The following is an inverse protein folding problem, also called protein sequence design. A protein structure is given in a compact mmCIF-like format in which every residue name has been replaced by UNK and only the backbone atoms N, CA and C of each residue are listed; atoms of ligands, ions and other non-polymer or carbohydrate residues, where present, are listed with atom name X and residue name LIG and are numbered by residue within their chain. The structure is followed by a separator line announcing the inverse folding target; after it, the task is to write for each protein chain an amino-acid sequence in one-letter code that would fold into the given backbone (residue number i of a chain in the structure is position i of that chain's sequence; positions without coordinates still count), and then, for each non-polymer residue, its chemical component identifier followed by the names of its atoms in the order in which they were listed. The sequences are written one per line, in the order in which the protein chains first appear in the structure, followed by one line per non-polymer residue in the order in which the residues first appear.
data_IF_292481082711
#
_entry.id   IF_292481082711
#
_cell.length_a   1.000
_cell.length_b   1.000
_cell.length_c   1.000
_cell.angle_alpha   90.00
_cell.angle_beta   90.00
_cell.angle_gamma   90.00
#
_symmetry.space_group_name_H-M   'P 1'
#
loop_
_entity.id
_entity.type
_entity.pdbx_description
1 polymer ?
#
# COMPACT_ATOMS: atom_id res chain seq x y z
N UNK A 1 7.79 13.69 18.27
CA UNK A 1 8.30 12.59 18.64
C UNK A 1 9.35 12.22 16.97
N UNK A 2 10.54 11.63 17.27
CA UNK A 2 11.24 11.24 16.23
C UNK A 2 10.46 10.56 14.94
N UNK A 3 11.73 10.73 13.99
CA UNK A 3 10.94 9.91 12.66
C UNK A 3 11.53 8.53 12.33
N UNK A 4 11.14 7.76 12.12
CA UNK A 4 12.01 6.27 11.87
C UNK A 4 11.60 6.48 10.43
N UNK A 5 12.92 6.76 9.38
CA UNK A 5 12.60 6.67 8.14
C UNK A 5 12.95 4.85 7.66
N UNK A 6 11.88 4.65 6.84
CA UNK A 6 11.73 3.29 6.13
C UNK A 6 12.26 2.77 4.71
N UNK A 7 13.84 2.77 4.41
CA UNK A 7 13.82 2.20 3.10
C UNK A 7 14.13 0.49 2.69
N UNK A 8 13.09 0.47 2.71
CA UNK A 8 13.07 -1.21 2.14
C UNK A 8 11.54 -1.42 1.33
N UNK A 9 11.58 -2.60 0.75
CA UNK A 9 10.35 -3.35 0.46
C UNK A 9 9.65 -3.76 1.34
N UNK A 10 8.44 -3.68 0.87
CA UNK A 10 7.19 -4.51 1.81
C UNK A 10 7.83 -5.81 2.53
N UNK A 11 7.57 -5.39 4.03
CA UNK A 11 8.45 -6.58 4.70
C UNK A 11 8.05 -6.94 6.50
N UNK A 12 7.25 -7.90 7.16
CA UNK A 12 6.65 -7.76 8.28
C UNK A 12 7.78 -6.67 8.91
N UNK A 13 8.70 -7.13 9.05
CA UNK A 13 9.69 -6.44 10.09
C UNK A 13 9.57 -4.72 9.97
N UNK A 14 9.34 -4.29 8.99
CA UNK A 14 8.96 -2.93 8.73
C UNK A 14 7.86 -2.12 9.17
N UNK A 15 6.75 -3.14 9.09
CA UNK A 15 5.63 -2.94 9.96
C UNK A 15 5.43 -3.01 11.70
N UNK A 16 6.19 -4.08 11.81
CA UNK A 16 6.40 -3.96 13.72
C UNK A 16 7.32 -3.03 14.12
N UNK A 17 8.57 -2.71 13.71
CA UNK A 17 9.23 -1.25 13.51
C UNK A 17 8.27 0.04 13.35
N UNK A 18 7.77 -0.02 12.45
CA UNK A 18 6.59 1.38 12.34
C UNK A 18 5.89 1.09 13.42
N UNK A 19 4.87 0.13 14.15
CA UNK A 19 4.21 0.25 15.39
C UNK A 19 4.74 0.13 16.55
N UNK A 20 6.09 -0.04 16.29
CA UNK A 20 6.94 0.44 18.03
C UNK A 20 7.27 1.73 17.94
N UNK A 21 7.41 2.61 16.58
CA UNK A 21 7.95 3.65 17.22
C UNK A 21 6.63 4.52 17.04
N UNK A 22 5.81 4.07 16.57
CA UNK A 22 4.20 4.78 16.91
C UNK A 22 4.26 4.93 18.32
N UNK A 23 3.89 3.63 18.88
CA UNK A 23 3.95 3.29 20.33
C UNK A 23 4.69 3.68 21.39
N UNK A 24 6.00 4.30 20.90
CA UNK A 24 6.87 5.71 21.68
C UNK A 24 6.49 6.98 21.09
N UNK A 25 5.53 7.17 20.71
CA UNK A 25 5.45 8.59 19.70
C UNK A 25 6.17 8.89 18.94
N UNK A 26 6.88 8.42 18.06
CA UNK A 26 7.44 8.06 16.86
C UNK A 26 6.67 8.43 16.03
N UNK A 27 7.08 8.76 14.52
CA UNK A 27 6.39 8.80 13.00
C UNK A 27 7.31 7.61 12.46
N UNK A 28 6.65 7.26 11.34
CA UNK A 28 7.13 6.48 10.20
C UNK A 28 7.27 6.99 9.11
N UNK A 29 8.09 7.07 8.16
CA UNK A 29 8.49 8.08 6.84
C UNK A 29 9.15 6.94 6.02
N UNK A 30 7.96 6.25 5.07
CA UNK A 30 8.53 4.92 4.50
C UNK A 30 9.14 5.73 3.16
N UNK A 31 10.27 5.44 2.54
CA UNK A 31 10.90 5.56 0.82
C UNK A 31 10.47 4.55 -0.03
N UNK A 32 10.56 5.05 -0.93
CA UNK A 32 10.56 4.27 -2.11
C UNK A 32 12.14 3.74 -2.42
N UNK A 33 12.34 2.64 -2.26
CA UNK A 33 13.67 1.63 -2.09
C UNK A 33 14.02 1.55 -3.90
N UNK A 34 12.77 2.03 -4.83
CA UNK A 34 13.21 2.15 -6.22
C UNK A 34 13.34 2.95 -7.18
N UNK A 35 13.04 4.09 -5.97
CA UNK A 35 13.47 5.44 -6.45
C UNK A 35 14.93 5.54 -7.38
N UNK A 36 14.98 6.46 -8.03
CA UNK A 36 16.52 6.96 -8.60
C UNK A 36 17.38 6.76 -7.94
N UNK A 37 18.74 6.54 -7.96
CA UNK A 37 19.68 6.75 -6.70
C UNK A 37 20.25 8.24 -6.74
N UNK A 38 20.15 9.43 -7.65
CA UNK A 38 19.95 10.52 -7.26
C UNK A 38 19.19 11.13 -6.76
N UNK A 39 18.05 11.03 -7.37
CA UNK A 39 16.64 11.23 -6.45
C UNK A 39 16.31 11.14 -5.40
N UNK A 40 16.64 9.57 -4.63
CA UNK A 40 16.67 9.19 -3.43
C UNK A 40 17.99 9.73 -2.52
N UNK A 41 18.92 9.77 -3.07
CA UNK A 41 20.25 10.25 -2.47
C UNK A 41 20.34 12.12 -2.28
N UNK A 42 19.50 12.99 -3.09
CA UNK A 42 18.65 14.08 -2.74
C UNK A 42 17.84 14.25 -1.49
N UNK A 43 17.07 13.55 -2.02
CA UNK A 43 15.90 13.41 -0.61
C UNK A 43 16.29 13.38 0.75
N UNK A 44 17.67 12.04 0.80
CA UNK A 44 17.71 11.35 1.98
C UNK A 44 18.98 12.56 2.41
N UNK A 45 19.40 13.00 1.68
CA UNK A 45 20.02 14.85 2.31
C UNK A 45 19.67 15.80 2.86
N UNK A 46 18.61 16.17 1.96
CA UNK A 46 17.60 16.88 2.12
C UNK A 46 17.14 16.95 4.04
N UNK A 47 16.21 15.11 3.70
CA UNK A 47 15.67 14.87 5.16
C UNK A 47 16.45 14.65 6.30
N UNK A 48 18.18 14.53 6.15
CA UNK A 48 18.76 14.03 7.29
C UNK A 48 18.07 12.99 8.01
N UNK A 49 17.73 11.70 7.73
CA UNK A 49 17.85 11.11 8.76
C UNK A 49 18.13 10.36 10.00
N UNK A 50 17.52 10.45 10.84
CA UNK A 50 18.89 10.17 12.03
C UNK A 50 18.12 8.10 12.32
N UNK A 51 17.20 8.18 12.46
CA UNK A 51 16.86 7.17 12.90
C UNK A 51 16.19 5.99 11.20
N UNK A 52 16.97 5.17 10.93
CA UNK A 52 16.42 4.48 9.51
C UNK A 52 16.19 2.97 10.10
N UNK A 53 15.17 2.18 9.37
CA UNK A 53 15.52 0.60 8.97
C UNK A 53 15.47 0.36 7.43
N UNK A 54 16.35 -0.21 7.42
CA UNK A 54 16.70 -0.67 5.69
C UNK A 54 16.59 -2.17 5.30
N UNK A 55 16.26 -2.28 4.26
CA UNK A 55 16.33 -3.54 4.06
C UNK A 55 17.57 -4.61 4.07
N UNK A 56 18.89 -4.36 3.33
CA UNK A 56 19.90 -4.68 3.48
C UNK A 56 21.37 -3.99 2.85
N UNK A 57 22.15 -4.40 2.43
CA UNK A 57 23.10 -3.65 2.00
C UNK A 57 23.37 -2.45 0.65
N UNK A 58 22.55 -2.80 -0.20
CA UNK A 58 21.91 -1.57 -1.05
C UNK A 58 21.86 -0.21 -0.47
N UNK A 59 20.90 -0.32 0.28
CA UNK A 59 20.11 0.64 1.52
C UNK A 59 21.59 1.11 2.02
N UNK A 60 21.82 0.40 2.92
CA UNK A 60 23.11 0.57 3.68
C UNK A 60 24.41 1.77 3.10
N UNK A 61 24.57 1.37 1.82
CA UNK A 61 25.45 2.06 0.77
C UNK A 61 24.97 2.97 0.36
N UNK A 62 23.78 3.22 0.21
CA UNK A 62 23.22 4.68 0.04
C UNK A 62 23.11 5.15 0.98
N UNK A 63 22.92 4.86 2.38
CA UNK A 63 23.06 6.07 3.72
C UNK A 63 24.16 6.50 3.89
N UNK A 64 25.43 5.21 3.54
CA UNK A 64 26.75 5.65 3.84
C UNK A 64 27.36 6.59 2.99
N UNK A 65 26.93 6.74 1.80
CA UNK A 65 27.64 7.82 0.97
C UNK A 65 26.99 9.11 1.38
N UNK A 66 26.32 9.09 2.26
CA UNK A 66 25.35 10.72 2.88
C UNK A 66 26.11 11.14 4.15
N UNK A 67 27.08 11.71 3.90
CA UNK A 67 27.30 12.35 5.27
C UNK A 67 26.76 13.06 5.98
N UNK A 68 25.31 11.71 6.80
CA UNK A 68 24.61 12.59 7.45
C UNK A 68 24.27 12.19 9.26
N UNK A 69 23.58 12.92 9.96
CA UNK A 69 23.67 12.37 11.48
C UNK A 69 23.06 11.82 11.94
N UNK A 70 23.22 10.20 11.24
CA UNK A 70 22.36 9.00 11.50
C UNK A 70 23.09 8.25 12.91
N UNK A 71 22.05 8.28 13.83
CA UNK A 71 22.30 7.57 15.02
C UNK A 71 21.75 5.99 15.33
N UNK A 72 21.22 5.38 14.25
CA UNK A 72 20.80 4.36 14.49
C UNK A 72 20.39 3.66 12.64
N UNK A 73 20.85 2.96 12.19
CA UNK A 73 20.53 2.01 11.38
C UNK A 73 20.29 0.39 11.67
N UNK A 74 18.42 0.09 11.28
CA UNK A 74 18.63 -1.13 11.42
C UNK A 74 18.39 -1.46 10.27
N UNK A 75 19.07 -2.75 9.67
CA UNK A 75 18.85 -3.83 8.82
C UNK A 75 18.28 -5.02 8.75
N UNK A 76 17.20 -5.43 7.96
CA UNK A 76 16.52 -6.91 8.01
C UNK A 76 17.41 -8.00 7.28
N UNK A 77 18.37 -8.02 6.45
CA UNK A 77 19.56 -8.49 5.48
C UNK A 77 20.59 -8.57 5.80
N UNK A 78 21.50 -9.52 6.33
CA UNK A 78 22.65 -9.21 6.58
C UNK A 78 24.06 -9.58 5.64
N UNK A 79 22.89 -10.31 4.56
CA UNK A 79 24.35 -10.48 3.28
C UNK A 79 24.72 -9.51 2.75
N UNK A 80 25.74 -9.83 2.55
CA UNK A 80 26.71 -9.15 2.31
C UNK A 80 27.17 -7.87 3.34
N UNK A 81 27.13 -8.13 4.19
CA UNK A 81 27.23 -7.17 5.57
C UNK A 81 28.01 -7.34 6.41
N UNK A 82 28.75 -8.66 6.20
CA UNK A 82 29.99 -9.23 7.07
C UNK A 82 31.24 -8.87 7.73
N UNK A 83 31.58 -7.26 6.67
CA UNK A 83 32.76 -6.38 6.46
C UNK A 83 32.32 -5.14 7.22
N UNK A 84 31.14 -4.64 7.43
CA UNK A 84 30.59 -3.50 7.86
C UNK A 84 30.77 -3.13 8.79
N UNK A 85 32.03 -2.83 9.57
CA UNK A 85 32.23 -2.37 10.96
C UNK A 85 31.58 -1.00 11.26
N UNK A 86 30.52 -0.89 11.74
CA UNK A 86 30.08 1.32 11.52
C UNK A 86 29.13 0.83 13.06
N UNK A 87 28.92 1.18 14.00
CA UNK A 87 28.66 1.53 15.69
C UNK A 87 27.30 1.83 15.57
N UNK A 88 26.80 2.71 13.94
CA UNK A 88 25.45 2.70 13.94
C UNK A 88 24.51 1.44 13.42
N UNK A 89 25.33 0.66 12.67
CA UNK A 89 24.44 -0.25 12.26
C UNK A 89 24.53 -1.93 13.45
N UNK A 90 22.39 -2.15 12.98
CA UNK A 90 22.51 -3.17 14.27
C UNK A 90 21.22 -4.00 13.21
N UNK A 91 21.68 -5.46 13.25
CA UNK A 91 20.34 -6.46 12.50
C UNK A 91 19.29 -6.56 13.32
N UNK A 92 18.45 -6.31 12.52
CA UNK A 92 17.04 -6.45 13.14
C UNK A 92 17.07 -8.06 14.14
N UNK A 93 17.63 -9.32 13.63
CA UNK A 93 17.59 -10.10 14.27
C UNK A 93 17.91 -9.85 16.16
N UNK A 94 18.76 -9.15 16.45
CA UNK A 94 19.60 -8.86 17.67
C UNK A 94 18.63 -8.11 18.62
N UNK A 95 17.84 -7.34 17.95
CA UNK A 95 16.35 -6.49 18.66
C UNK A 95 15.99 -7.53 19.31
N UNK A 96 15.40 -8.76 18.72
CA UNK A 96 14.40 -10.25 19.31
C UNK A 96 15.97 -10.66 20.53
N UNK A 97 16.60 -10.44 20.59
CA UNK A 97 17.27 -11.00 21.43
C UNK A 97 17.19 -10.59 23.03
N UNK A 98 16.70 -9.16 23.27
CA UNK A 98 17.02 -8.00 24.17
C UNK A 98 15.67 -8.77 24.68
N UNK A 99 15.70 -8.88 25.98
CA UNK A 99 14.79 -9.28 26.75
C UNK A 99 13.81 -8.50 27.83
N UNK A 100 12.85 -8.40 27.71
CA UNK A 100 11.49 -7.56 27.82
C UNK A 100 11.42 -6.32 28.84
N UNK A 101 12.14 -6.60 29.49
CA UNK A 101 12.35 -5.45 31.08
C UNK A 101 12.07 -4.26 31.00
N UNK A 102 11.01 -3.88 29.75
CA UNK A 102 11.13 -2.13 29.75
C UNK A 102 9.28 -2.50 29.04
N UNK A 103 8.44 -3.54 28.55
CA UNK A 103 7.76 -3.57 27.46
C UNK A 103 6.07 -2.84 28.97
N UNK A 104 6.60 -2.20 30.10
CA UNK A 104 5.56 -1.85 30.86
C UNK A 104 5.14 -0.32 30.74
N UNK A 105 5.94 0.36 29.71
CA UNK A 105 5.86 1.50 29.48
C UNK A 105 4.70 2.24 28.44
N UNK A 106 3.93 2.74 29.08
CA UNK A 106 2.35 3.33 28.38
C UNK A 106 2.73 3.85 27.34
N UNK A 107 1.86 3.83 26.03
CA UNK A 107 1.49 4.37 24.83
C UNK A 107 2.04 5.87 24.83
N UNK A 108 2.80 6.57 24.10
CA UNK A 108 2.76 7.96 24.09
C UNK A 108 2.05 8.29 22.82
N UNK A 109 1.15 7.34 22.30
CA UNK A 109 0.42 8.05 21.03
C UNK A 109 -0.60 8.49 21.04
N UNK A 110 -1.20 9.55 20.07
CA UNK A 110 -2.51 10.13 20.70
C UNK A 110 -2.63 9.92 19.19
N UNK A 111 -4.04 10.27 19.35
CA UNK A 111 -5.12 10.24 18.26
C UNK A 111 -4.63 11.09 16.83
N UNK A 112 -4.41 12.71 17.33
CA UNK A 112 -3.78 13.81 16.74
C UNK A 112 -2.39 13.18 16.19
N UNK A 113 -1.95 12.65 16.41
CA UNK A 113 -0.37 12.81 16.47
C UNK A 113 -0.34 11.97 14.83
N UNK A 114 0.70 12.35 13.56
CA UNK A 114 1.25 11.82 12.46
C UNK A 114 1.37 10.10 12.76
N UNK A 115 0.96 9.56 12.09
CA UNK A 115 1.41 7.85 12.38
C UNK A 115 2.57 7.79 10.98
N UNK A 116 1.96 8.86 9.77
CA UNK A 116 2.89 8.07 8.75
C UNK A 116 3.01 9.67 7.93
N UNK A 117 4.46 10.12 7.50
CA UNK A 117 4.81 10.97 6.58
C UNK A 117 5.39 10.30 5.40
N UNK A 118 4.80 10.64 4.32
CA UNK A 118 4.81 10.40 3.24
C UNK A 118 5.99 11.75 2.54
N UNK A 119 7.41 11.59 1.99
CA UNK A 119 7.81 12.38 0.67
C UNK A 119 7.88 12.46 -0.16
N UNK A 120 7.21 12.79 -1.50
CA UNK A 120 7.10 12.69 -2.93
C UNK A 120 8.45 14.01 -3.32
N UNK A 121 9.02 13.53 -4.34
CA UNK A 121 9.27 14.62 -5.50
C UNK A 121 8.36 15.40 -6.14
N UNK A 122 7.89 16.34 -6.77
CA UNK A 122 7.25 16.86 -7.74
C UNK A 122 8.08 16.98 -8.95
N UNK A 123 7.38 17.44 -10.17
CA UNK A 123 7.98 17.24 -11.42
C UNK A 123 8.98 18.42 -11.34
N UNK A 124 9.65 19.48 -11.01
CA UNK A 124 10.44 20.44 -10.14
C UNK A 124 11.44 19.83 -9.40
N UNK A 125 11.37 18.84 -8.71
CA UNK A 125 12.13 17.73 -7.57
C UNK A 125 12.14 18.27 -6.68
N UNK A 126 11.32 19.54 -6.25
CA UNK A 126 10.71 20.11 -4.91
C UNK A 126 9.66 18.43 -4.12
N UNK A 127 10.37 18.74 -2.75
CA UNK A 127 9.63 17.79 -1.64
C UNK A 127 8.45 17.91 -0.91
N UNK A 128 7.46 17.36 -1.58
CA UNK A 128 5.92 17.22 -1.45
C UNK A 128 6.16 16.83 -0.05
N UNK A 129 5.44 17.14 1.36
CA UNK A 129 5.14 16.36 2.44
C UNK A 129 3.29 16.27 2.49
N UNK A 130 3.03 15.08 2.80
CA UNK A 130 2.02 14.14 2.86
C UNK A 130 1.87 13.48 4.48
N UNK A 131 0.84 13.94 5.47
CA UNK A 131 0.94 13.31 6.67
C UNK A 131 -0.52 12.78 7.19
N UNK A 132 -0.11 11.82 7.67
CA UNK A 132 -1.59 10.71 8.09
C UNK A 132 -1.63 10.26 9.76
N UNK A 133 -2.27 11.19 10.33
CA UNK A 133 -2.31 11.04 11.75
C UNK A 133 -2.86 9.14 12.08
N UNK A 134 -2.90 9.08 12.89
CA UNK A 134 -3.69 8.23 13.66
C UNK A 134 -4.74 7.72 13.39
N UNK A 135 -5.41 9.01 13.93
CA UNK A 135 -6.97 9.06 13.95
C UNK A 135 -7.83 8.98 12.28
N UNK A 136 -7.20 9.18 11.35
CA UNK A 136 -7.65 9.44 10.04
C UNK A 136 -6.63 8.10 9.43
N UNK A 137 -5.60 7.79 9.62
CA UNK A 137 -5.66 6.19 9.38
C UNK A 137 -6.85 5.43 10.39
N UNK A 138 -6.77 5.34 11.07
CA UNK A 138 -7.78 4.24 11.42
C UNK A 138 -9.20 4.85 11.35
N UNK A 139 -9.52 6.22 10.91
CA UNK A 139 -11.05 6.45 10.39
C UNK A 139 -11.73 5.59 8.90
N UNK A 140 -10.19 5.80 8.40
CA UNK A 140 -10.23 5.43 6.74
C UNK A 140 -10.31 3.82 6.52
N UNK A 141 -9.80 3.19 7.57
CA UNK A 141 -9.81 1.77 7.95
C UNK A 141 -10.95 1.23 7.95
N UNK A 142 -11.45 1.90 9.30
CA UNK A 142 -12.84 2.15 9.88
C UNK A 142 -13.92 1.78 8.79
N UNK A 143 -14.32 2.39 7.78
CA UNK A 143 -14.52 3.12 6.71
C UNK A 143 -14.31 1.72 5.41
N UNK A 144 -13.79 1.37 5.09
CA UNK A 144 -13.58 0.49 4.41
C UNK A 144 -13.97 -1.07 5.06
N UNK A 145 -13.48 -1.23 6.22
CA UNK A 145 -14.12 -2.29 7.05
C UNK A 145 -15.40 -2.65 6.80
N UNK A 146 -16.51 -1.47 6.83
CA UNK A 146 -18.01 -1.06 7.23
C UNK A 146 -18.54 -1.51 6.14
N UNK A 147 -17.95 -0.83 5.03
CA UNK A 147 -18.12 -0.96 3.28
C UNK A 147 -18.07 -1.97 2.79
N UNK A 148 -16.87 -2.77 2.59
CA UNK A 148 -16.40 -3.68 2.15
C UNK A 148 -17.29 -5.29 3.39
N UNK A 149 -16.96 -5.09 4.45
CA UNK A 149 -17.85 -6.18 5.12
C UNK A 149 -16.39 -7.16 5.58
N UNK A 150 -15.36 -6.50 5.90
CA UNK A 150 -13.82 -7.54 5.79
C UNK A 150 -14.24 -7.94 6.99
N UNK A 151 -13.95 -9.08 7.32
CA UNK A 151 -13.40 -10.08 8.56
C UNK A 151 -12.19 -10.24 8.79
N UNK A 152 -11.81 -11.06 9.73
CA UNK A 152 -10.79 -12.13 10.26
C UNK A 152 -10.12 -12.48 8.90
N UNK A 153 -10.97 -13.13 8.28
CA UNK A 153 -11.10 -14.31 6.99
C UNK A 153 -10.24 -14.00 5.82
N UNK A 154 -10.10 -12.63 5.73
CA UNK A 154 -9.55 -12.04 4.68
C UNK A 154 -8.16 -12.87 4.84
N UNK A 155 -8.07 -12.73 3.65
CA UNK A 155 -5.96 -12.64 2.52
C UNK A 155 -5.59 -11.73 2.24
N UNK A 156 -4.60 -11.01 2.62
CA UNK A 156 -4.38 -9.79 1.18
C UNK A 156 -2.85 -10.17 1.43
N UNK A 157 -2.47 -9.45 0.07
CA UNK A 157 -0.72 -9.30 -0.37
C UNK A 157 -0.37 -7.85 -0.03
N UNK A 158 0.64 -7.66 0.20
CA UNK A 158 1.64 -6.24 0.59
C UNK A 158 2.40 -6.52 -0.14
N UNK A 159 1.83 -6.09 -1.55
CA UNK A 159 2.97 -6.33 -3.06
C UNK A 159 3.32 -5.06 -3.52
N UNK A 160 2.74 -3.89 -2.87
CA UNK A 160 3.64 -2.46 -3.10
C UNK A 160 4.10 -1.67 -1.92
N UNK A 161 5.05 -0.94 -2.63
CA UNK A 161 5.97 0.07 -1.50
C UNK A 161 5.17 0.73 -0.44
N UNK A 162 5.68 0.80 0.55
CA UNK A 162 4.77 1.83 1.69
C UNK A 162 4.82 3.19 1.84
N UNK A 163 5.63 3.18 1.03
CA UNK A 163 6.06 4.77 0.46
C UNK A 163 4.34 5.15 -0.29
N UNK A 164 3.88 4.55 -0.88
CA UNK A 164 2.09 5.16 -1.09
C UNK A 164 1.24 4.82 -0.35
N UNK A 165 1.04 6.03 0.28
CA UNK A 165 -0.18 6.69 1.82
C UNK A 165 -1.60 5.67 1.60
N UNK A 166 -2.17 5.44 0.27
CA UNK A 166 -3.15 4.55 0.22
C UNK A 166 -3.33 2.67 0.39
N UNK A 167 -1.51 1.96 0.74
CA UNK A 167 -1.55 1.20 1.72
C UNK A 167 -1.98 1.19 2.88
N UNK A 168 -1.50 2.44 3.48
CA UNK A 168 -1.16 2.49 4.94
C UNK A 168 -2.76 2.87 5.51
N UNK A 169 -3.88 3.34 4.60
CA UNK A 169 -5.27 3.56 4.71
C UNK A 169 -5.83 2.05 4.71
N UNK A 170 -5.87 1.87 3.84
CA UNK A 170 -6.28 0.64 3.08
C UNK A 170 -5.86 -0.56 3.11
N UNK A 171 -5.16 -1.19 3.37
CA UNK A 171 -4.62 -2.66 3.58
C UNK A 171 -3.63 -2.17 5.66
N UNK A 172 -2.94 -1.39 5.26
CA UNK A 172 -2.48 -1.71 7.07
C UNK A 172 -3.53 -1.27 8.37
N UNK A 173 -4.58 0.00 8.22
CA UNK A 173 -5.31 0.19 9.10
C UNK A 173 -6.53 -0.94 9.46
N UNK A 174 -7.15 -1.30 8.24
CA UNK A 174 -7.90 -2.47 8.17
C UNK A 174 -7.62 -3.90 9.13
N UNK A 175 -6.16 -4.09 8.23
CA UNK A 175 -5.55 -5.05 9.10
C UNK A 175 -5.35 -5.13 10.55
N UNK A 176 -4.98 -4.14 10.96
CA UNK A 176 -4.72 -3.87 12.38
C UNK A 176 -5.82 -3.92 13.05
N UNK A 177 -7.49 -3.47 12.41
CA UNK A 177 -8.40 -3.05 13.02
C UNK A 177 -9.27 -4.87 12.99
N UNK A 178 -9.14 -5.56 11.73
CA UNK A 178 -10.07 -6.50 11.54
C UNK A 178 -9.28 -7.53 12.05
N UNK A 179 -8.10 -7.99 11.83
CA UNK A 179 -7.37 -9.26 12.17
C UNK A 179 -6.90 -10.10 11.31
N UNK A 180 -7.17 -9.49 10.02
CA UNK A 180 -6.76 -10.85 9.13
C UNK A 180 -5.68 -10.93 8.45
N UNK A 181 -5.22 -12.13 7.77
CA UNK A 181 -4.05 -12.41 7.28
C UNK A 181 -3.38 -11.26 6.59
N UNK A 182 -1.82 -11.32 6.96
CA UNK A 182 -1.22 -10.12 5.49
C UNK A 182 -0.04 -10.89 5.32
N UNK A 183 -0.13 -10.70 4.03
CA UNK A 183 1.50 -11.58 3.46
C UNK A 183 2.44 -10.82 2.65
N UNK A 184 3.34 -11.32 2.17
CA UNK A 184 4.66 -10.17 1.95
C UNK A 184 4.83 -11.03 0.79
N UNK A 185 5.20 -10.41 -0.54
CA UNK A 185 5.86 -11.23 -1.37
C UNK A 185 7.17 -11.55 -0.90
N UNK A 186 7.79 -12.51 -1.28
CA UNK A 186 9.41 -12.75 -1.55
C UNK A 186 10.18 -11.62 -1.39
N UNK A 187 10.45 -11.39 -2.54
CA UNK A 187 10.88 -9.84 -3.43
C UNK A 187 9.57 -8.87 -4.43
N UNK A 188 10.07 -7.98 -4.62
CA UNK A 188 9.48 -7.53 -5.66
C UNK A 188 9.38 -8.03 -7.13
N UNK A 189 10.01 -8.70 -7.78
CA UNK A 189 10.72 -9.96 -8.82
C UNK A 189 9.16 -11.08 -9.21
N UNK A 190 9.00 -11.59 -7.59
CA UNK A 190 8.03 -12.89 -7.48
C UNK A 190 6.66 -12.02 -7.42
N UNK A 191 6.35 -11.14 -6.66
CA UNK A 191 5.13 -10.84 -6.14
C UNK A 191 3.41 -11.03 -6.77
N UNK A 192 4.19 -11.24 -8.41
CA UNK A 192 3.09 -11.20 -9.26
C UNK A 192 2.43 -13.03 -9.34
N UNK A 193 3.83 -13.73 -9.22
CA UNK A 193 3.85 -15.29 -8.77
C UNK A 193 3.39 -15.05 -7.48
N UNK A 194 3.74 -14.55 -6.52
CA UNK A 194 2.93 -15.12 -5.24
C UNK A 194 1.52 -14.53 -5.04
N UNK A 195 1.46 -13.35 -5.66
CA UNK A 195 0.18 -13.44 -5.57
C UNK A 195 -1.06 -14.12 -6.22
N UNK A 196 -0.63 -14.93 -7.22
CA UNK A 196 -1.01 -16.23 -8.17
C UNK A 196 -1.14 -17.17 -7.20
N UNK A 197 -0.30 -17.64 -6.57
CA UNK A 197 -0.13 -18.71 -5.89
C UNK A 197 -0.94 -18.37 -4.59
N UNK A 198 -0.98 -17.43 -3.72
CA UNK A 198 -1.84 -16.87 -2.63
C UNK A 198 -3.20 -16.83 -3.03
N UNK A 199 -3.69 -15.92 -4.04
CA UNK A 199 -4.84 -15.73 -4.29
C UNK A 199 -5.73 -14.97 -3.63
N UNK A 200 -4.87 -13.74 -2.71
CA UNK A 200 -5.44 -13.31 -2.31
C UNK A 200 -7.21 -12.90 -2.17
N UNK A 201 -7.43 -12.68 -0.97
CA UNK A 201 -9.68 -12.06 -0.98
C UNK A 201 -9.46 -10.95 -1.17
N UNK A 202 -8.75 -10.52 -0.49
CA UNK A 202 -8.42 -8.47 -0.79
C UNK A 202 -7.45 -8.14 -1.45
N UNK A 203 -7.41 -7.68 -2.46
CA UNK A 203 -6.08 -7.10 -3.02
C UNK A 203 -6.51 -5.27 -3.39
N UNK A 204 -5.48 -4.53 -2.46
CA UNK A 204 -5.49 -3.08 -3.02
C UNK A 204 -3.92 -2.91 -4.32
N UNK A 205 -4.95 -2.59 -5.35
CA UNK A 205 -4.12 -2.50 -6.68
C UNK A 205 -4.56 -0.91 -7.29
N UNK A 206 -3.49 -0.84 -7.85
CA UNK A 206 -3.64 0.91 -8.47
C UNK A 206 -4.04 0.95 -10.08
N UNK A 207 -4.40 2.05 -10.22
CA UNK A 207 -4.51 1.66 -12.30
C UNK A 207 -3.37 1.16 -12.99
N UNK A 208 -1.98 1.21 -12.77
CA UNK A 208 -0.73 0.74 -13.11
C UNK A 208 -0.98 -0.58 -12.39
N UNK A 209 -1.46 -1.82 -11.69
CA UNK A 209 -1.45 -2.59 -11.43
C UNK A 209 -2.59 -2.92 -12.18
N UNK A 210 -3.75 -2.58 -12.01
CA UNK A 210 -5.06 -3.41 -12.83
C UNK A 210 -4.33 -3.70 -14.64
N UNK A 211 -3.87 -2.21 -14.74
CA UNK A 211 -3.33 -2.71 -16.53
C UNK A 211 -2.71 -3.23 -16.38
N UNK A 212 -1.34 -3.91 -15.91
CA UNK A 212 -0.59 -4.81 -16.35
C UNK A 212 -0.73 -5.84 -16.24
N UNK A 213 -2.10 -6.09 -15.80
CA UNK A 213 -2.84 -7.54 -15.47
C UNK A 213 -3.30 -8.12 -16.94
N UNK A 214 -4.51 -7.14 -16.69
CA UNK A 214 -4.90 -7.16 -18.47
C UNK A 214 -4.02 -7.24 -19.31
N UNK A 215 -2.99 -6.50 -19.45
CA UNK A 215 -2.04 -6.45 -20.67
C UNK A 215 -1.55 -7.71 -20.68
N UNK A 216 -1.32 -8.55 -19.30
CA UNK A 216 -0.99 -10.14 -19.15
C UNK A 216 -1.70 -10.79 -20.13
N UNK A 217 -2.97 -10.51 -19.67
CA UNK A 217 -4.24 -11.97 -20.27
C UNK A 217 -4.36 -11.42 -21.75
N UNK A 218 -4.22 -9.88 -22.09
CA UNK A 218 -3.93 -9.77 -23.38
C UNK A 218 -3.47 -10.27 -24.56
N UNK A 219 -1.88 -9.96 -23.94
CA UNK A 219 -1.09 -10.71 -24.93
C UNK A 219 -1.05 -12.35 -24.62
N UNK A 220 -1.60 -13.07 -23.61
CA UNK A 220 -1.68 -14.82 -23.87
C UNK A 220 -3.35 -14.88 -24.47
N UNK A 221 -3.75 -14.25 -24.57
CA UNK A 221 -5.39 -14.74 -25.32
C UNK A 221 -4.56 -15.43 -26.99
N UNK A 222 -5.50 -16.16 -27.63
CA UNK A 222 -5.92 -16.48 -28.86
C UNK A 222 -5.51 -16.08 -29.78
N UNK A 223 -5.07 -16.15 -31.15
CA UNK A 223 -4.97 -15.13 -31.86
C UNK A 223 -6.63 -14.60 -32.60
N UNK A 224 -6.49 -13.57 -32.99
CA UNK A 224 -7.62 -13.22 -33.63
C UNK A 224 -7.91 -14.15 -34.87
N UNK A 225 -9.18 -13.83 -35.42
CA UNK A 225 -9.65 -14.96 -36.68
C UNK A 225 -9.62 -16.45 -36.09
N UNK A 226 -9.27 -16.96 -34.75
CA UNK A 226 -9.32 -18.50 -34.91
C UNK A 226 -10.49 -18.52 -33.77
N UNK A 227 -10.80 -19.58 -33.69
CA UNK A 227 -12.28 -20.56 -33.35
C UNK A 227 -12.06 -20.51 -31.59
N UNK A 228 -10.85 -20.62 -31.43
CA UNK A 228 -10.28 -20.64 -29.38
C UNK A 228 -10.76 -18.90 -28.75
N UNK A 229 -10.08 -18.08 -30.18
CA UNK A 229 -10.81 -16.39 -29.54
C UNK A 229 -11.75 -16.57 -29.47
N UNK A 230 -12.23 -16.71 -30.85
CA UNK A 230 -14.07 -16.78 -30.69
C UNK A 230 -14.92 -17.06 -29.68
N UNK A 231 -14.78 -18.70 -28.93
CA UNK A 231 -14.85 -19.20 -28.03
C UNK A 231 -14.39 -18.12 -26.67
N UNK A 232 -13.50 -17.70 -26.63
CA UNK A 232 -12.62 -16.93 -25.54
C UNK A 232 -14.01 -15.20 -25.42
N UNK A 233 -14.01 -14.48 -26.76
CA UNK A 233 -15.42 -13.99 -26.74
C UNK A 233 -16.54 -13.89 -26.44
N UNK A 234 -16.95 -14.86 -27.08
CA UNK A 234 -18.03 -15.75 -26.77
C UNK A 234 -18.62 -15.54 -25.06
N UNK A 235 -17.02 -16.31 -24.35
CA UNK A 235 -17.26 -16.14 -22.85
C UNK A 235 -17.10 -15.02 -22.07
N UNK A 236 -16.41 -13.77 -23.02
CA UNK A 236 -16.70 -12.69 -22.28
C UNK A 236 -18.03 -11.62 -22.25
N UNK A 237 -18.77 -12.61 -23.11
CA UNK A 237 -20.18 -11.79 -23.47
C UNK A 237 -21.20 -12.12 -23.17
N UNK A 238 -20.51 -13.13 -22.04
CA UNK A 238 -21.61 -13.55 -21.40
C UNK A 238 -22.42 -12.82 -20.52
N UNK A 239 -23.70 -12.48 -20.18
CA UNK A 239 -24.77 -11.69 -19.55
C UNK A 239 -25.32 -11.96 -18.39
N UNK A 240 -25.81 -11.72 -17.62
CA UNK A 240 -26.71 -12.03 -16.31
C UNK A 240 -27.87 -12.85 -16.74
N UNK A 241 -28.10 -12.87 -18.22
CA UNK A 241 -29.52 -13.14 -18.61
C UNK A 241 -29.46 -14.29 -19.40
N UNK A 242 -28.08 -14.73 -19.71
CA UNK A 242 -27.69 -15.46 -20.60
C UNK A 242 -28.18 -17.49 -19.48
N UNK A 243 -28.50 -18.29 -20.30
CA UNK A 243 -28.59 -19.78 -20.11
C UNK A 243 -27.78 -20.10 -18.54
N UNK A 244 -27.87 -20.81 -17.59
CA UNK A 244 -27.04 -21.41 -16.26
C UNK A 244 -25.96 -22.37 -17.07
N UNK A 245 -26.46 -22.99 -18.27
CA UNK A 245 -25.24 -23.81 -18.57
C UNK A 245 -24.19 -23.19 -19.06
N UNK A 246 -24.42 -21.76 -20.12
CA UNK A 246 -23.90 -21.01 -20.86
C UNK A 246 -22.74 -20.50 -19.88
N UNK A 247 -23.35 -19.77 -18.54
CA UNK A 247 -22.50 -19.55 -17.61
C UNK A 247 -21.43 -20.08 -17.03
N UNK A 248 -22.31 -21.57 -16.67
CA UNK A 248 -21.24 -22.25 -16.26
C UNK A 248 -19.88 -22.90 -17.19
N UNK A 249 -20.03 -23.25 -18.64
CA UNK A 249 -19.12 -22.66 -19.27
C UNK A 249 -17.93 -22.27 -19.58
N UNK A 250 -18.53 -20.88 -19.50
CA UNK A 250 -17.76 -19.41 -19.34
C UNK A 250 -16.93 -19.69 -18.22
N UNK A 251 -17.85 -19.85 -17.61
CA UNK A 251 -16.75 -19.39 -15.76
C UNK A 251 -15.63 -20.77 -16.34
N UNK A 252 -16.13 -21.69 -16.39
CA UNK A 252 -14.88 -22.75 -15.74
C UNK A 252 -14.38 -23.31 -16.77
N UNK A 253 -14.08 -22.97 -18.46
CA UNK A 253 -13.44 -22.78 -19.27
C UNK A 253 -12.20 -21.73 -19.55
N UNK A 254 -13.09 -20.57 -19.27
CA UNK A 254 -12.42 -19.08 -19.43
C UNK A 254 -12.17 -18.40 -18.44
N UNK A 255 -13.57 -18.07 -17.95
CA UNK A 255 -13.14 -16.86 -16.35
C UNK A 255 -12.30 -17.56 -15.62
N UNK A 256 -12.62 -18.70 -14.73
CA UNK A 256 -11.84 -18.72 -13.80
C UNK A 256 -10.19 -18.95 -14.25
N UNK A 257 -9.68 -19.80 -15.64
CA UNK A 257 -8.29 -19.86 -15.89
C UNK A 257 -7.68 -18.52 -15.78
N UNK A 258 -8.60 -17.78 -16.17
CA UNK A 258 -7.92 -16.06 -16.51
C UNK A 258 -7.78 -15.17 -14.96
N UNK A 259 -9.00 -15.69 -14.58
CA UNK A 259 -8.86 -15.10 -12.94
C UNK A 259 -7.38 -15.98 -12.18
N UNK A 260 -7.99 -17.05 -12.25
CA UNK A 260 -6.06 -17.71 -11.72
C UNK A 260 -4.89 -17.09 -12.08
N UNK A 261 -4.43 -16.88 -13.85
CA UNK A 261 -3.29 -16.31 -14.25
C UNK A 261 -3.03 -14.59 -13.14
N UNK A 262 -4.05 -14.19 -13.17
CA UNK A 262 -3.83 -12.90 -12.38
C UNK A 262 -3.52 -13.04 -11.19
N UNK A 263 -4.24 -14.03 -10.38
CA UNK A 263 -4.10 -14.26 -9.08
C UNK A 263 -5.50 -13.45 -8.57
N UNK A 264 -6.76 -13.70 -9.22
CA UNK A 264 -7.90 -13.59 -8.61
C UNK A 264 -8.71 -14.35 -8.58
N UNK A 265 -8.31 -15.57 -8.06
CA UNK A 265 -9.41 -17.03 -8.08
C UNK A 265 -10.35 -16.29 -7.28
N UNK A 266 -9.46 -16.37 -5.69
CA UNK A 266 -9.98 -16.21 -4.21
C UNK A 266 -10.91 -14.83 -4.03
N UNK A 267 -10.65 -13.64 -5.24
CA UNK A 267 -10.91 -12.50 -4.64
C UNK A 267 -12.14 -11.51 -4.57
N UNK A 268 -12.24 -11.47 -3.67
CA UNK A 268 -13.45 -10.87 -2.96
C UNK A 268 -13.88 -9.08 -2.93
N UNK A 269 -12.80 -8.74 -2.57
CA UNK A 269 -12.71 -7.15 -2.30
C UNK A 269 -11.40 -6.97 -3.24
N UNK A 270 -11.61 -6.74 -4.69
CA UNK A 270 -10.60 -6.02 -5.33
C UNK A 270 -10.94 -4.40 -5.69
N UNK A 271 -9.85 -3.59 -4.92
CA UNK A 271 -9.82 -2.03 -4.42
C UNK A 271 -8.94 -1.74 -5.57
N UNK A 272 -9.46 -0.54 -6.24
CA UNK A 272 -8.35 0.66 -6.44
C UNK A 272 -8.20 1.69 -5.96
N UNK A 273 -6.98 1.83 -5.51
CA UNK A 273 -6.21 2.66 -4.63
C UNK A 273 -5.62 3.94 -5.72
N UNK A 274 -5.59 5.23 -5.17
CA UNK A 274 -4.94 6.54 -6.48
C UNK A 274 -5.76 6.40 -7.68
N UNK A 275 -5.19 6.36 -8.35
CA UNK A 275 -5.47 7.23 -9.86
C UNK A 275 -6.32 6.38 -10.03
N UNK A 276 -7.89 6.63 -11.20
CA UNK A 276 -8.92 6.00 -11.50
C UNK A 276 -8.26 4.99 -12.70
N UNK A 277 -8.98 3.71 -12.84
CA UNK A 277 -9.02 3.21 -13.76
C UNK A 277 -9.66 3.76 -15.22
N UNK A 278 -8.41 3.44 -16.13
CA UNK A 278 -9.74 3.91 -17.38
C UNK A 278 -10.97 2.70 -17.75
N UNK A 279 -11.71 3.00 -18.40
CA UNK A 279 -13.19 2.29 -18.39
C UNK A 279 -13.00 1.14 -19.09
N UNK A 280 -12.03 1.26 -19.77
CA UNK A 280 -12.08 -0.18 -21.00
C UNK A 280 -11.51 -1.11 -20.32
N UNK A 281 -10.64 -0.94 -18.98
CA UNK A 281 -9.72 -1.82 -17.81
C UNK A 281 -11.09 -2.07 -17.09
N UNK A 282 -12.17 -1.61 -16.83
CA UNK A 282 -12.95 -1.77 -15.74
C UNK A 282 -14.39 -2.45 -16.62
N UNK A 283 -14.52 -2.42 -17.69
CA UNK A 283 -14.98 -3.47 -18.47
C UNK A 283 -14.66 -4.46 -18.24
N UNK A 284 -13.34 -4.77 -18.72
CA UNK A 284 -12.72 -5.89 -19.15
C UNK A 284 -12.60 -6.92 -17.60
N UNK A 285 -12.43 -6.18 -16.58
CA UNK A 285 -12.15 -6.84 -15.22
C UNK A 285 -13.88 -7.52 -14.88
N UNK A 286 -14.87 -6.76 -15.29
CA UNK A 286 -16.19 -6.82 -15.13
C UNK A 286 -16.67 -7.79 -16.37
N UNK A 287 -16.06 -8.09 -17.53
CA UNK A 287 -16.28 -9.09 -17.77
C UNK A 287 -15.77 -10.69 -17.83
N UNK A 288 -15.07 -10.60 -16.42
CA UNK A 288 -14.08 -12.16 -15.96
C UNK A 288 -15.12 -12.06 -14.68
N UNK A 289 -16.29 -11.46 -14.04
CA UNK A 289 -16.56 -11.11 -12.86
C UNK A 289 -15.84 -10.62 -11.76
N UNK A 290 -14.74 -9.50 -11.66
CA UNK A 290 -14.23 -8.82 -10.72
C UNK A 290 -14.77 -7.61 -11.16
N UNK A 291 -15.60 -7.03 -9.99
CA UNK A 291 -15.95 -5.86 -9.58
C UNK A 291 -15.19 -5.13 -8.91
N UNK A 292 -14.33 -4.26 -9.75
CA UNK A 292 -12.91 -3.08 -8.79
C UNK A 292 -13.64 -2.25 -8.14
N UNK A 293 -13.79 -1.92 -7.27
CA UNK A 293 -14.22 -1.08 -6.14
C UNK A 293 -13.17 -0.12 -6.39
N UNK A 294 -13.98 1.11 -6.19
CA UNK A 294 -13.03 2.81 -6.48
C UNK A 294 -12.66 3.06 -4.87
N UNK A 295 -11.82 3.47 -4.53
CA UNK A 295 -10.99 3.91 -3.34
C UNK A 295 -10.24 4.95 -3.71
N UNK A 296 -9.98 5.57 -5.13
CA UNK A 296 -9.65 6.27 -5.54
C UNK A 296 -9.59 7.71 -4.72
N UNK A 297 -7.93 8.02 -4.58
CA UNK A 297 -7.71 9.69 -3.63
C UNK A 297 -9.00 10.72 -3.93
N UNK A 298 -9.70 10.73 -5.23
CA UNK A 298 -10.62 11.60 -5.35
C UNK A 298 -12.15 11.00 -4.46
N UNK A 299 -12.19 10.11 -4.42
CA UNK A 299 -13.48 9.05 -3.51
C UNK A 299 -13.67 9.56 -2.51
N UNK A 300 -12.35 9.33 -1.90
CA UNK A 300 -12.02 9.31 -0.34
C UNK A 300 -12.01 11.22 -0.13
N UNK A 301 -12.05 11.96 -1.01
CA UNK A 301 -11.73 13.49 -0.30
C UNK A 301 -12.76 13.72 -0.60
N UNK A 302 -13.64 13.33 -1.15
CA UNK A 302 -15.51 13.59 -1.20
C UNK A 302 -16.32 13.11 -0.05
N UNK A 303 -15.68 11.85 0.64
CA UNK A 303 -16.08 10.94 1.52
C UNK A 303 -15.80 11.76 2.73
N UNK A 304 -14.93 11.84 3.25
CA UNK A 304 -14.15 12.67 4.06
C UNK A 304 -14.68 13.80 4.33
N UNK A 305 -14.81 15.11 2.57
CA UNK A 305 -15.71 15.95 3.16
C UNK A 305 -17.07 15.52 3.71
N UNK A 306 -17.83 14.93 3.23
CA UNK A 306 -19.14 14.17 3.32
C UNK A 306 -19.93 13.73 5.07
N UNK A 307 -18.23 13.60 5.38
CA UNK A 307 -18.40 12.92 6.91
C UNK A 307 -17.75 13.83 7.83
N UNK A 308 -17.63 15.20 7.38
CA UNK A 308 -16.98 15.95 8.04
C UNK A 308 -18.43 16.69 8.34
N UNK A 309 -19.69 16.67 9.72
CA UNK A 309 -20.75 17.87 9.27
C UNK A 309 -19.87 18.98 9.69
N UNK A 310 -19.25 19.89 9.52
CA UNK A 310 -18.84 21.31 10.80
C UNK A 310 -17.79 21.94 10.11
N UNK A 311 -17.52 21.95 8.64
CA UNK A 311 -16.36 23.21 8.41
C UNK A 311 -17.20 24.16 7.71
N UNK A 312 -18.50 24.33 6.86
CA UNK A 312 -19.15 25.95 6.50
C UNK A 312 -19.44 26.72 7.94
N UNK A 313 -19.19 26.28 9.31
CA UNK A 313 -19.65 27.16 10.24
C UNK A 313 -18.29 27.82 10.80
N UNK A 314 -17.49 27.36 10.07
CA UNK A 314 -15.80 28.71 10.52
C UNK A 314 -15.41 29.26 10.02
N UNK A 315 -15.81 29.20 7.89
CA UNK A 315 -15.69 30.46 7.18
C UNK A 315 -16.57 31.20 7.47
N UNK A 316 -17.88 31.25 8.11
CA UNK A 316 -18.80 32.35 8.15
C UNK A 316 -18.48 33.03 9.19
N UNK A 317 -17.81 32.39 9.87
CA UNK A 317 -16.86 33.11 11.29
C UNK A 317 -16.34 34.31 11.53
N UNK A 318 -15.35 33.83 10.43
CA UNK A 318 -13.88 34.44 10.07
C UNK A 318 -14.33 35.41 9.08
N UNK A 319 -15.65 36.05 8.35
CA UNK A 319 -15.73 36.62 7.61
C UNK A 319 -16.56 37.68 8.18
N UNK A 320 -17.52 37.49 9.57
CA UNK A 320 -18.66 38.61 10.26
C UNK A 320 -17.46 39.43 11.26
N UNK A 321 -15.92 38.25 10.95
CA UNK A 321 -15.01 39.33 12.09
C UNK A 321 -14.09 40.35 11.40
N UNK A 322 -14.03 40.73 10.16
CA UNK A 322 -13.38 41.01 9.40
C UNK A 322 -14.29 42.33 8.47
N UNK A 323 -15.40 42.27 9.07
CA UNK A 323 -16.79 43.59 8.91
C UNK A 323 -17.01 44.84 10.25
N UNK A 324 -16.41 44.49 11.01
CA UNK A 324 -16.68 44.84 12.50
C UNK A 324 -15.79 45.85 12.67
N UNK A 325 -14.15 45.85 12.09
CA UNK A 325 -13.05 46.80 11.99
C UNK A 325 -12.92 47.84 11.08
N UNK A 326 -13.92 48.15 10.71
CA UNK A 326 -14.16 49.60 9.50
C UNK A 326 -14.80 50.50 10.10
#
# INVERSE_FOLDING_TARGET
GDTLFLLTNPRPEALLVSIAAHWLGGVSAPLDPHCDDVKILGLLRELQPVFVFAEGQMQIDLLLKINTKQRLVVYADARGLSRYDHEILRNYSDLKSNTLDGLNAPSSAKPSHDAFVFYRLDENDQVEVQKLTHSEMLSHGRQLINQETLTNKEEALAARNFAASGHMRYLLAPWLLAGFKLNFPENSDTRDIDRRELGPTLVAGTSQTYQRLENLVKSRLPLVGTARRTFVNWSLTTDINSSPVRKAIAYWLVIRPLRDVMGFSRTRVPLLVGEALPEDSLKFFASIGIQVRDWSDKVTEQNILAASPNQNSRHAALTETARVTE
#
